data_IF_021746611810
#
_entry.id   IF_021746611810
#
_cell.length_a   1.000
_cell.length_b   1.000
_cell.length_c   1.000
_cell.angle_alpha   90.00
_cell.angle_beta   90.00
_cell.angle_gamma   90.00
#
_symmetry.space_group_name_H-M   'P 1'
#
loop_
_entity.id
_entity.type
_entity.pdbx_description
1 polymer ?
#
# COMPACT_ATOMS: atom_id res chain seq x y z
N UNK A 1 -7.76 -21.84 6.04
CA UNK A 1 -8.51 -21.05 6.72
C UNK A 1 -7.88 -19.62 5.92
N UNK A 2 -8.81 -18.41 5.77
CA UNK A 2 -8.22 -17.11 5.14
C UNK A 2 -6.89 -16.75 6.28
N UNK A 3 -5.95 -15.99 5.79
CA UNK A 3 -4.97 -15.19 6.39
C UNK A 3 -6.09 -13.57 6.33
N UNK A 4 -5.82 -13.25 7.75
CA UNK A 4 -6.25 -11.53 8.01
C UNK A 4 -5.93 -11.07 6.79
N UNK A 5 -4.69 -10.92 6.06
CA UNK A 5 -4.44 -10.05 4.61
C UNK A 5 -5.34 -10.31 3.47
N UNK A 6 -5.47 -11.72 3.39
CA UNK A 6 -6.97 -12.65 2.57
C UNK A 6 -8.46 -11.53 3.21
N UNK A 7 -8.47 -11.88 4.09
CA UNK A 7 -9.91 -11.21 4.63
C UNK A 7 -10.11 -9.31 3.80
N UNK A 8 -8.79 -9.03 4.64
CA UNK A 8 -8.57 -7.10 4.54
C UNK A 8 -8.70 -6.92 3.32
N UNK A 9 -8.32 -7.87 1.74
CA UNK A 9 -8.54 -7.88 0.59
C UNK A 9 -9.81 -8.19 0.31
N UNK A 10 -10.64 -8.83 0.42
CA UNK A 10 -11.50 -8.73 0.26
C UNK A 10 -12.81 -7.88 0.89
N UNK A 11 -12.65 -7.42 2.04
CA UNK A 11 -13.02 -6.21 2.54
C UNK A 11 -12.95 -4.63 1.63
N UNK A 12 -11.91 -4.75 1.65
CA UNK A 12 -11.22 -3.38 0.42
C UNK A 12 -12.19 -3.39 -0.90
N UNK A 13 -11.92 -4.79 -1.43
CA UNK A 13 -12.99 -4.88 -2.22
C UNK A 13 -14.40 -4.89 -2.66
N UNK A 14 -14.94 -4.95 -1.50
CA UNK A 14 -16.20 -4.72 -1.43
C UNK A 14 -16.39 -3.25 -0.84
N UNK A 15 -15.14 -2.39 -0.75
CA UNK A 15 -15.87 -1.22 0.05
C UNK A 15 -16.28 -1.32 1.40
N UNK A 16 -15.97 -2.42 1.88
CA UNK A 16 -16.65 -2.63 2.91
C UNK A 16 -15.71 -1.96 4.30
N UNK A 17 -16.14 -0.47 4.55
CA UNK A 17 -15.55 0.08 5.75
C UNK A 17 -15.36 -0.29 7.01
N UNK A 18 -16.34 -0.93 7.50
CA UNK A 18 -16.36 -1.45 8.34
C UNK A 18 -15.48 -2.47 8.96
N UNK A 19 -15.44 -3.53 7.93
CA UNK A 19 -14.75 -5.04 8.22
C UNK A 19 -13.59 -4.46 7.83
N UNK A 20 -12.93 -3.84 7.08
CA UNK A 20 -11.66 -3.48 6.52
C UNK A 20 -11.00 -3.02 7.98
N UNK A 21 -11.69 -1.96 8.51
CA UNK A 21 -11.24 -0.96 9.93
C UNK A 21 -11.28 -2.39 11.27
N UNK A 22 -11.98 -3.13 11.03
CA UNK A 22 -12.15 -3.98 11.98
C UNK A 22 -10.47 -4.75 12.38
N UNK A 23 -9.84 -4.92 10.88
CA UNK A 23 -8.69 -6.10 11.03
C UNK A 23 -7.37 -5.35 11.55
N UNK A 24 -7.68 -4.03 11.90
CA UNK A 24 -6.85 -2.92 12.13
C UNK A 24 -6.83 -2.59 13.93
N UNK A 25 -5.83 -3.01 14.74
CA UNK A 25 -6.30 -2.76 16.26
C UNK A 25 -6.33 -1.24 16.14
N UNK A 26 -6.75 -1.12 17.52
CA UNK A 26 -7.13 0.40 18.50
C UNK A 26 -6.05 0.73 18.05
N UNK A 27 -4.77 0.59 18.66
CA UNK A 27 -3.60 1.60 18.92
C UNK A 27 -3.15 1.07 16.99
N UNK A 28 -3.46 0.87 16.24
CA UNK A 28 -2.75 0.46 14.95
C UNK A 28 -1.86 1.50 14.96
N UNK A 29 -0.21 1.69 14.52
CA UNK A 29 0.78 2.34 14.17
C UNK A 29 1.17 2.32 12.47
N UNK A 30 1.05 3.32 12.25
CA UNK A 30 1.38 3.09 10.26
C UNK A 30 2.44 4.03 10.26
N UNK A 31 3.60 3.52 9.08
CA UNK A 31 4.82 4.42 8.83
C UNK A 31 5.01 4.07 7.23
N UNK A 32 5.28 5.09 7.20
CA UNK A 32 5.75 5.16 5.35
C UNK A 32 7.22 5.67 5.48
N UNK A 33 8.70 4.90 5.60
CA UNK A 33 9.79 5.23 5.79
C UNK A 33 10.14 6.14 5.22
N UNK A 34 10.21 6.07 3.80
CA UNK A 34 10.27 7.25 2.50
C UNK A 34 9.44 8.60 2.57
N UNK A 35 8.51 8.37 3.43
CA UNK A 35 7.69 9.63 3.51
C UNK A 35 7.04 9.90 5.45
N UNK A 36 8.01 10.52 5.93
CA UNK A 36 7.98 10.42 7.49
C UNK A 36 7.03 11.10 8.04
N UNK A 37 6.43 12.23 7.04
CA UNK A 37 5.75 12.97 7.25
C UNK A 37 3.97 12.01 7.76
N UNK A 38 4.05 10.67 7.04
CA UNK A 38 2.44 9.76 6.93
C UNK A 38 2.39 9.05 8.29
N UNK A 39 3.07 9.29 9.13
CA UNK A 39 3.08 8.70 10.49
C UNK A 39 2.23 8.47 10.76
N UNK A 40 0.87 7.80 11.41
CA UNK A 40 0.09 8.04 12.20
C UNK A 40 -0.42 6.88 13.52
N UNK A 41 -0.77 6.91 14.59
CA UNK A 41 -1.72 6.26 15.31
C UNK A 41 -3.21 6.21 15.59
N UNK A 42 -3.48 4.85 15.29
CA UNK A 42 -5.18 4.64 15.54
C UNK A 42 -5.92 4.32 14.46
N UNK A 43 -6.71 3.59 15.00
CA UNK A 43 -7.58 2.63 14.04
C UNK A 43 -8.77 3.69 13.22
N UNK A 44 -9.50 4.83 14.24
CA UNK A 44 -10.18 5.85 13.90
C UNK A 44 -9.27 6.52 12.55
N UNK A 45 -7.96 6.82 12.44
CA UNK A 45 -7.21 7.33 11.20
C UNK A 45 -7.15 6.61 10.22
N UNK A 46 -7.36 5.26 10.38
CA UNK A 46 -7.29 4.34 9.29
C UNK A 46 -8.40 4.29 8.36
N UNK A 47 -9.54 4.30 9.46
CA UNK A 47 -10.78 4.03 8.76
C UNK A 47 -11.27 5.65 8.01
N UNK A 48 -10.53 6.82 8.81
CA UNK A 48 -11.07 8.31 8.01
C UNK A 48 -10.02 8.19 6.59
N UNK A 49 -8.68 7.32 6.74
CA UNK A 49 -8.44 7.56 5.49
C UNK A 49 -8.65 6.40 4.52
N UNK A 50 -8.97 5.38 4.56
CA UNK A 50 -9.98 4.58 3.49
C UNK A 50 -11.42 4.98 3.34
N UNK A 51 -11.82 5.72 3.70
CA UNK A 51 -13.07 6.17 3.98
C UNK A 51 -13.06 7.36 2.59
N UNK A 52 -11.94 8.27 2.93
CA UNK A 52 -11.13 9.57 1.66
C UNK A 52 -11.02 8.55 0.26
N UNK A 53 -10.46 7.33 0.60
CA UNK A 53 -9.80 6.92 -0.57
C UNK A 53 -11.10 5.67 -1.15
N UNK A 54 -11.67 5.41 -0.52
CA UNK A 54 -13.30 5.05 -1.45
C UNK A 54 -14.06 5.81 -2.00
N UNK A 55 -13.76 7.16 -1.21
CA UNK A 55 -14.62 8.41 -2.21
C UNK A 55 -14.20 8.49 -3.02
N UNK A 56 -12.77 8.78 -3.05
CA UNK A 56 -11.94 9.55 -4.30
C UNK A 56 -12.07 8.46 -5.39
N UNK A 57 -11.54 7.34 -5.10
CA UNK A 57 -11.55 6.15 -6.02
C UNK A 57 -12.73 5.16 -6.25
N UNK A 58 -14.25 5.58 -6.27
CA UNK A 58 -15.13 5.15 -6.30
C UNK A 58 -15.25 3.18 -6.93
N UNK A 59 -14.35 3.22 -7.57
CA UNK A 59 -13.79 2.00 -8.69
C UNK A 59 -12.82 1.18 -7.89
N UNK A 60 -12.14 1.49 -6.79
CA UNK A 60 -11.30 1.12 -6.02
C UNK A 60 -11.16 -0.69 -6.24
N UNK A 61 -10.10 -1.09 -6.34
CA UNK A 61 -9.69 -2.29 -6.44
C UNK A 61 -8.69 -2.54 -5.85
N UNK A 62 -8.09 -3.81 -5.04
CA UNK A 62 -6.65 -4.51 -4.46
C UNK A 62 -6.48 -5.84 -5.27
N UNK A 63 -5.41 -5.57 -5.35
CA UNK A 63 -4.93 -7.56 -5.48
C UNK A 63 -3.77 -7.44 -5.29
N UNK A 64 -3.58 -9.08 -4.60
CA UNK A 64 -2.01 -9.56 -3.89
C UNK A 64 -1.21 -10.04 -5.20
N UNK A 65 -0.30 -9.53 -5.10
CA UNK A 65 0.58 -10.33 -6.35
C UNK A 65 1.33 -11.00 -5.65
N UNK A 66 1.97 -10.96 -5.00
CA UNK A 66 2.62 -12.39 -3.91
C UNK A 66 2.18 -12.10 -1.99
N UNK A 67 2.78 -12.74 -1.55
CA UNK A 67 2.77 -12.19 0.06
C UNK A 67 3.63 -13.56 0.93
N UNK A 68 4.11 -13.72 1.94
CA UNK A 68 4.79 -14.39 2.38
C UNK A 68 4.89 -13.94 4.04
N UNK A 69 5.04 -14.99 4.63
CA UNK A 69 4.98 -14.87 6.23
C UNK A 69 6.11 -15.22 7.21
N UNK A 70 6.73 -14.63 7.84
CA UNK A 70 7.42 -14.87 8.68
C UNK A 70 7.16 -14.40 10.09
N UNK A 71 7.05 -15.32 10.87
CA UNK A 71 6.32 -15.25 12.77
C UNK A 71 5.20 -13.86 12.84
N UNK A 72 5.28 -13.17 13.01
CA UNK A 72 4.19 -12.45 13.16
C UNK A 72 4.45 -11.47 12.05
N UNK A 73 5.19 -10.92 11.45
CA UNK A 73 5.03 -10.00 9.60
C UNK A 73 4.58 -10.94 8.96
N UNK A 74 3.89 -10.27 8.11
CA UNK A 74 3.65 -10.58 6.90
C UNK A 74 3.59 -9.57 5.55
N UNK A 75 4.41 -10.30 4.70
CA UNK A 75 5.07 -8.78 3.48
C UNK A 75 4.09 -9.41 2.37
N UNK A 76 3.08 -8.64 1.92
CA UNK A 76 2.54 -8.37 0.86
C UNK A 76 2.92 -7.11 -0.29
N UNK A 77 2.71 -7.95 -1.24
CA UNK A 77 3.19 -7.20 -2.71
C UNK A 77 1.88 -6.95 -3.15
N UNK A 78 1.11 -5.63 -3.56
CA UNK A 78 0.41 -5.30 -3.44
C UNK A 78 0.04 -4.29 -5.04
N UNK A 79 -0.94 -4.35 -5.48
CA UNK A 79 -1.47 -3.67 -6.75
C UNK A 79 -2.69 -3.12 -6.73
N UNK A 80 -3.07 -1.96 -5.92
CA UNK A 80 -4.32 -0.99 -5.97
C UNK A 80 -4.70 -0.36 -7.56
N UNK A 81 -6.09 -0.12 -7.73
CA UNK A 81 -6.37 0.57 -8.81
C UNK A 81 -7.25 0.85 -8.51
N UNK A 82 -8.05 1.67 -9.99
CA UNK A 82 -9.17 2.74 -10.16
C UNK A 82 -9.24 3.98 -10.90
N UNK A 83 -9.98 4.08 -10.62
CA UNK A 83 -10.18 5.93 -11.77
C UNK A 83 -10.83 6.88 -10.59
N UNK A 84 -10.04 7.74 -10.31
CA UNK A 84 -10.58 9.06 -9.12
C UNK A 84 -11.35 9.55 -10.15
N UNK A 85 -12.40 10.48 -9.07
CA UNK A 85 -13.51 10.78 -9.34
C UNK A 85 -12.96 12.05 -10.39
N UNK A 86 -12.29 12.87 -10.52
CA UNK A 86 -12.03 13.33 -11.17
C UNK A 86 -11.23 12.58 -12.11
N UNK A 87 -11.53 11.74 -13.05
CA UNK A 87 -11.35 10.95 -14.35
C UNK A 87 -9.49 10.79 -14.76
N UNK A 88 -8.93 11.10 -13.87
CA UNK A 88 -7.25 10.55 -13.66
C UNK A 88 -7.30 8.98 -13.35
N UNK A 89 -6.74 8.24 -13.98
CA UNK A 89 -6.42 6.72 -13.68
C UNK A 89 -5.38 6.77 -12.06
N UNK A 90 -5.97 6.09 -11.44
CA UNK A 90 -4.80 5.67 -10.09
C UNK A 90 -4.54 4.31 -9.76
N UNK A 91 -3.12 4.23 -9.90
CA UNK A 91 -2.61 2.55 -9.69
C UNK A 91 -1.42 3.17 -8.86
N UNK A 92 -1.05 2.31 -7.49
CA UNK A 92 -0.16 1.98 -7.08
C UNK A 92 0.29 0.72 -6.51
N UNK A 93 1.67 0.59 -6.56
CA UNK A 93 2.09 -0.56 -6.30
C UNK A 93 4.04 -0.44 -5.05
N UNK A 94 3.57 -1.89 -4.48
CA UNK A 94 4.34 -1.83 -3.55
C UNK A 94 4.19 -3.05 -2.53
N UNK A 95 5.07 -2.59 -1.47
CA UNK A 95 4.78 -3.97 -0.47
C UNK A 95 4.43 -3.02 0.97
N UNK A 96 3.11 -3.82 1.42
CA UNK A 96 3.43 -3.65 2.95
C UNK A 96 3.86 -4.50 3.93
N UNK A 97 4.40 -4.80 4.99
CA UNK A 97 4.95 -5.10 6.27
C UNK A 97 3.77 -5.15 7.16
N UNK A 98 3.26 -6.20 7.60
CA UNK A 98 2.23 -6.13 8.39
C UNK A 98 2.61 -6.95 9.72
N UNK A 99 2.75 -6.20 11.05
CA UNK A 99 2.96 -7.02 12.53
C UNK A 99 1.37 -7.45 12.80
N UNK A 100 0.98 -8.56 12.40
CA UNK A 100 -0.24 -9.12 13.10
C UNK A 100 -0.23 -9.79 14.10
N UNK A 101 -1.34 -9.88 15.68
CA UNK A 101 -1.29 -10.67 16.67
C UNK A 101 -3.05 -10.94 16.49
N UNK A 102 -2.97 -12.70 16.55
CA UNK A 102 -4.19 -12.89 16.25
C UNK A 102 -4.66 -12.95 15.04
N UNK A 103 -5.93 -11.82 15.07
CA UNK A 103 -6.37 -11.79 13.94
C UNK A 103 -6.28 -9.93 14.06
N UNK A 104 -5.59 -9.56 14.79
CA UNK A 104 -5.35 -8.14 13.90
C UNK A 104 -3.93 -7.45 13.47
N UNK A 105 -3.93 -6.20 12.74
CA UNK A 105 -3.32 -5.68 12.38
C UNK A 105 -2.91 -4.53 13.60
N UNK A 106 -1.54 -5.05 14.17
CA UNK A 106 -1.03 -4.25 14.86
C UNK A 106 0.26 -3.00 14.90
N UNK A 107 0.74 -3.43 13.26
CA UNK A 107 1.67 -2.10 13.03
C UNK A 107 1.60 -2.08 11.62
N UNK A 108 2.33 -1.15 10.63
CA UNK A 108 1.80 -1.40 9.59
C UNK A 108 3.02 -0.47 8.59
N UNK A 109 3.93 -1.08 8.32
CA UNK A 109 5.18 -0.24 7.26
C UNK A 109 5.04 -0.29 5.75
N UNK A 110 4.40 0.91 5.48
CA UNK A 110 3.78 0.85 3.50
C UNK A 110 5.12 1.29 2.67
N UNK A 111 5.41 0.78 1.59
CA UNK A 111 6.35 1.04 0.28
C UNK A 111 5.48 0.73 -0.83
N UNK A 112 3.94 2.01 -0.73
CA UNK A 112 3.89 1.93 -1.72
C UNK A 112 3.31 3.25 -2.17
N UNK A 113 4.03 3.00 -4.10
CA UNK A 113 4.13 4.63 -4.37
C UNK A 113 3.33 4.08 -5.83
N UNK A 114 2.68 5.42 -5.98
CA UNK A 114 1.77 5.83 -7.59
C UNK A 114 2.90 5.47 -8.72
N UNK A 115 2.42 4.79 -9.31
CA UNK A 115 3.05 4.03 -10.42
C UNK A 115 3.41 5.22 -11.61
N UNK A 116 4.68 5.74 -11.74
CA UNK A 116 4.67 6.93 -12.82
C UNK A 116 4.14 6.65 -14.39
N UNK A 117 4.20 7.83 -14.78
CA UNK A 117 3.16 7.91 -16.77
C UNK A 117 4.30 7.96 -17.00
N UNK A 118 5.15 8.83 -16.86
CA UNK A 118 6.06 9.56 -17.65
C UNK A 118 7.33 8.69 -17.23
N UNK A 119 7.58 7.61 -17.96
CA UNK A 119 8.46 6.29 -17.78
C UNK A 119 9.82 7.08 -18.00
N UNK A 120 10.47 6.99 -17.32
CA UNK A 120 12.37 7.37 -17.36
C UNK A 120 12.81 6.04 -17.06
N UNK A 121 13.90 5.91 -18.04
CA UNK A 121 14.63 4.61 -18.53
C UNK A 121 15.66 4.32 -16.89
N UNK A 122 16.36 3.23 -16.86
CA UNK A 122 16.87 2.78 -15.89
C UNK A 122 18.47 4.07 -15.61
N UNK A 123 19.13 3.98 -16.85
CA UNK A 123 20.22 5.35 -16.81
C UNK A 123 19.35 6.67 -16.13
N UNK A 124 17.97 6.83 -16.71
CA UNK A 124 18.24 8.51 -16.11
C UNK A 124 17.94 8.22 -15.21
N UNK A 125 16.73 7.45 -14.43
CA UNK A 125 16.84 7.41 -12.54
C UNK A 125 17.89 6.86 -11.99
N UNK A 126 19.32 6.46 -12.47
CA UNK A 126 20.55 6.22 -11.76
C UNK A 126 20.88 7.96 -11.54
N UNK A 127 20.58 8.37 -12.84
CA UNK A 127 21.44 10.04 -12.76
C UNK A 127 20.89 10.82 -12.02
N UNK A 128 19.72 10.67 -11.63
CA UNK A 128 18.87 11.67 -11.00
C UNK A 128 19.18 10.82 -9.46
N UNK A 129 18.94 9.74 -8.69
CA UNK A 129 19.30 9.52 -7.85
C UNK A 129 21.32 9.45 -7.26
N UNK A 130 22.04 9.50 -7.79
CA UNK A 130 23.39 10.23 -7.76
C UNK A 130 23.81 10.73 -8.35
N UNK A 131 23.15 11.64 -8.86
CA UNK A 131 23.94 12.87 -9.58
C UNK A 131 24.88 12.69 -10.67
N UNK A 132 24.86 11.48 -11.06
CA UNK A 132 25.63 10.93 -11.80
C UNK A 132 25.27 9.95 -12.91
N UNK A 133 25.75 9.90 -14.45
CA UNK A 133 25.17 9.19 -15.28
C UNK A 133 25.94 7.67 -15.50
N UNK A 134 25.07 6.43 -15.62
CA UNK A 134 25.93 5.29 -15.60
C UNK A 134 26.77 5.32 -16.84
N UNK A 135 27.90 4.73 -16.94
CA UNK A 135 28.24 4.08 -18.49
C UNK A 135 27.31 3.07 -19.52
N UNK A 136 27.72 3.65 -20.49
CA UNK A 136 26.27 2.93 -21.62
C UNK A 136 27.19 1.44 -21.67
N UNK A 137 26.53 0.24 -21.50
CA UNK A 137 26.72 -0.87 -21.59
C UNK A 137 26.53 -1.20 -23.22
N UNK A 138 27.53 -2.27 -23.68
CA UNK A 138 27.14 -2.61 -25.14
C UNK A 138 27.03 -4.17 -25.02
N UNK A 139 26.25 -4.54 -25.83
CA UNK A 139 25.44 -5.47 -26.51
C UNK A 139 26.28 -6.49 -27.55
#
# INVERSE_FOLDING_TARGET
MAEVIDRLVAAMNAHDLDAAAGFFHEDYRSAQPAHPGRVFVGRAQMRANWESMFAGVPDFGAEICRSVRDGDTTWTEWRWYGTRSDGQAFEMRGVTLFEITGDQIVAGWLYMEEVERNVAGIEQAVETLSGRRPRKMHQ
#
